data_IF_237877465663
#
_entry.id   IF_237877465663
#
_cell.length_a   1.000
_cell.length_b   1.000
_cell.length_c   1.000
_cell.angle_alpha   90.00
_cell.angle_beta   90.00
_cell.angle_gamma   90.00
#
_symmetry.space_group_name_H-M   'P 1'
#
loop_
_entity.id
_entity.type
_entity.pdbx_description
1 polymer ?
#
# COMPACT_ATOMS: atom_id res chain seq x y z
N UNK A 1 3.95 14.74 14.41
CA UNK A 1 4.91 13.76 14.43
C UNK A 1 6.14 13.55 13.42
N UNK A 2 7.39 13.22 13.93
CA UNK A 2 8.63 13.49 13.19
C UNK A 2 8.47 13.03 11.83
N UNK A 3 8.92 13.81 10.63
CA UNK A 3 9.21 12.90 9.50
C UNK A 3 9.98 11.87 9.26
N UNK A 4 10.17 11.09 8.87
CA UNK A 4 11.03 9.82 8.45
C UNK A 4 12.54 9.77 8.02
N UNK A 5 13.00 9.28 8.24
CA UNK A 5 14.57 9.99 8.12
C UNK A 5 14.48 10.01 6.27
N UNK A 6 15.60 11.37 5.84
CA UNK A 6 16.11 11.32 5.01
C UNK A 6 16.64 10.15 4.15
N UNK A 7 16.40 9.79 2.88
CA UNK A 7 16.39 8.46 1.87
C UNK A 7 17.11 9.00 0.46
N UNK A 8 17.63 8.55 -0.27
CA UNK A 8 18.16 8.63 -1.66
C UNK A 8 18.19 7.12 -2.22
N UNK A 9 18.60 7.18 -3.43
CA UNK A 9 18.92 6.69 -4.13
C UNK A 9 19.90 5.73 -3.55
N UNK A 10 19.83 4.09 -3.31
CA UNK A 10 20.75 2.92 -2.69
C UNK A 10 20.05 2.73 -1.34
N UNK A 11 19.09 3.57 -0.97
CA UNK A 11 17.97 2.75 0.05
C UNK A 11 17.44 1.78 -0.03
N UNK A 12 17.05 1.17 1.57
CA UNK A 12 16.78 -0.11 1.36
C UNK A 12 15.94 0.25 2.64
N UNK A 13 14.83 -0.86 2.44
CA UNK A 13 13.90 -0.83 3.48
C UNK A 13 12.42 -0.45 4.12
N UNK A 14 11.99 -0.36 5.11
CA UNK A 14 10.55 -0.18 5.75
C UNK A 14 10.34 1.33 5.12
N UNK A 15 11.55 2.17 5.68
CA UNK A 15 11.14 3.63 5.44
C UNK A 15 10.99 3.83 3.47
N UNK A 16 11.43 3.46 2.89
CA UNK A 16 11.92 3.16 1.37
C UNK A 16 10.34 2.88 1.02
N UNK A 17 9.92 1.96 1.38
CA UNK A 17 8.38 1.60 1.02
C UNK A 17 7.28 2.35 1.86
N UNK A 18 7.64 3.37 2.79
CA UNK A 18 6.73 3.96 2.89
C UNK A 18 6.61 4.95 2.24
N UNK A 19 7.66 5.54 1.39
CA UNK A 19 8.03 6.37 0.81
C UNK A 19 7.55 6.17 -0.35
N UNK A 20 7.63 5.08 -1.03
CA UNK A 20 7.29 4.50 -2.35
C UNK A 20 5.58 4.46 -2.43
N UNK A 21 4.69 4.14 -1.06
CA UNK A 21 3.84 3.84 -0.87
C UNK A 21 2.76 4.86 -1.18
N UNK A 22 3.53 6.18 -0.37
CA UNK A 22 3.44 7.56 -0.60
C UNK A 22 3.02 8.19 -2.00
N UNK A 23 3.99 7.47 -2.54
CA UNK A 23 3.81 8.42 -4.49
C UNK A 23 2.97 7.32 -5.13
N UNK A 24 2.22 5.96 -4.62
CA UNK A 24 1.64 5.80 -5.75
C UNK A 24 0.33 6.15 -5.81
N UNK A 25 -0.34 6.69 -7.19
CA UNK A 25 -1.71 7.35 -7.85
C UNK A 25 -1.25 9.29 -8.29
N UNK A 26 0.57 8.84 -8.05
CA UNK A 26 0.96 10.05 -8.26
C UNK A 26 2.20 9.66 -9.37
N UNK A 27 2.59 9.29 -9.05
CA UNK A 27 4.19 8.84 -9.67
C UNK A 27 4.83 7.43 -9.82
N UNK A 28 4.32 6.79 -9.24
CA UNK A 28 4.79 5.22 -9.04
C UNK A 28 3.66 4.42 -8.73
N UNK A 29 3.83 3.23 -9.21
CA UNK A 29 2.36 1.71 -9.63
C UNK A 29 2.61 0.95 -8.57
N UNK A 30 1.32 0.86 -7.61
CA UNK A 30 1.56 -0.41 -6.58
C UNK A 30 2.87 -1.26 -6.58
N UNK A 31 2.88 -2.05 -8.16
CA UNK A 31 3.86 -3.42 -7.98
C UNK A 31 5.32 -2.86 -7.69
N UNK A 32 5.34 -1.30 -7.59
CA UNK A 32 6.70 -1.05 -7.57
C UNK A 32 7.29 -0.38 -6.23
N UNK A 33 6.70 -1.07 -5.42
CA UNK A 33 6.66 -1.13 -3.63
C UNK A 33 7.79 -2.02 -3.15
N UNK A 34 8.40 -2.38 -3.62
CA UNK A 34 9.57 -2.71 -3.37
C UNK A 34 10.67 -3.22 -2.12
N UNK A 35 10.48 -1.96 -1.45
CA UNK A 35 11.56 -1.23 -0.46
C UNK A 35 13.21 -1.22 -1.10
N UNK A 36 13.30 -0.57 -2.61
CA UNK A 36 15.04 -0.39 -2.92
C UNK A 36 14.53 0.65 -3.69
N UNK A 37 15.10 2.06 -3.39
CA UNK A 37 15.55 2.86 -4.03
C UNK A 37 16.48 3.23 -5.23
N UNK A 38 16.04 2.46 -6.11
CA UNK A 38 16.72 2.34 -7.55
C UNK A 38 16.25 3.44 -8.20
N UNK A 39 16.74 3.32 -9.75
CA UNK A 39 16.29 4.32 -10.61
C UNK A 39 15.16 4.91 -10.78
N UNK A 40 14.09 4.03 -10.23
CA UNK A 40 12.99 4.64 -10.79
C UNK A 40 11.87 5.06 -9.58
N UNK A 41 12.40 4.55 -8.58
CA UNK A 41 12.23 5.64 -7.42
C UNK A 41 12.84 6.85 -7.18
N UNK A 42 14.24 6.55 -7.64
CA UNK A 42 14.38 8.46 -8.07
C UNK A 42 13.99 8.79 -8.73
N UNK A 43 13.15 8.51 -10.06
CA UNK A 43 12.84 9.30 -11.16
C UNK A 43 11.35 9.67 -10.66
N UNK A 44 11.01 9.00 -9.91
CA UNK A 44 9.36 9.08 -9.40
C UNK A 44 9.29 10.19 -8.66
N UNK A 45 10.59 9.99 -7.44
CA UNK A 45 11.12 11.46 -6.61
C UNK A 45 11.28 12.66 -7.22
N UNK A 46 11.96 12.62 -7.96
CA UNK A 46 12.22 13.77 -9.03
C UNK A 46 10.87 14.63 -9.73
N UNK A 47 9.92 13.57 -10.08
CA UNK A 47 8.94 14.18 -10.90
C UNK A 47 7.73 14.43 -9.70
N UNK A 48 7.72 13.90 -8.77
CA UNK A 48 7.32 14.58 -7.64
C UNK A 48 7.02 15.53 -7.12
N UNK A 49 8.85 16.14 -6.99
CA UNK A 49 9.30 17.26 -6.40
C UNK A 49 9.19 18.65 -7.75
N UNK A 50 8.91 18.44 -8.52
CA UNK A 50 8.63 19.42 -9.80
C UNK A 50 6.94 19.71 -9.71
N UNK A 51 5.91 18.86 -9.83
CA UNK A 51 4.95 18.89 -9.39
C UNK A 51 4.38 19.71 -8.02
N UNK A 52 5.33 19.12 -7.36
CA UNK A 52 5.21 20.29 -5.70
C UNK A 52 5.78 21.28 -5.67
N UNK A 53 6.55 21.56 -6.63
CA UNK A 53 7.26 22.82 -6.90
C UNK A 53 8.55 23.03 -5.69
N UNK A 54 9.35 21.96 -5.40
CA UNK A 54 10.61 21.69 -4.30
C UNK A 54 11.43 21.24 -5.28
N UNK A 55 12.53 21.67 -3.94
CA UNK A 55 14.11 21.11 -5.37
C UNK A 55 13.98 20.18 -5.70
N UNK A 56 14.44 20.18 -7.18
CA UNK A 56 14.10 18.17 -7.64
C UNK A 56 15.90 17.52 -7.53
N UNK A 57 15.97 16.84 -6.19
CA UNK A 57 17.72 16.50 -6.28
C UNK A 57 17.01 14.76 -6.17
N UNK A 58 16.05 14.21 -5.96
CA UNK A 58 16.06 13.03 -6.48
C UNK A 58 16.07 12.15 -4.67
N UNK A 59 16.10 13.26 -3.94
CA UNK A 59 16.01 13.25 -2.15
C UNK A 59 14.90 13.04 -1.90
N UNK A 60 14.58 12.56 -0.55
CA UNK A 60 13.30 12.13 -0.23
C UNK A 60 13.84 12.85 1.78
N UNK A 61 14.13 14.04 1.36
CA UNK A 61 14.05 14.83 2.44
C UNK A 61 13.21 15.40 3.54
N UNK A 62 13.29 16.25 4.89
CA UNK A 62 12.13 16.68 5.61
C UNK A 62 10.95 17.82 4.31
N UNK A 63 11.48 18.66 3.81
CA UNK A 63 10.58 19.22 2.35
C UNK A 63 9.40 18.43 1.84
N UNK A 64 10.42 17.23 1.10
CA UNK A 64 9.87 15.89 0.09
C UNK A 64 8.72 15.05 1.01
N UNK A 65 9.16 14.94 2.37
CA UNK A 65 8.89 14.04 2.97
C UNK A 65 6.99 14.61 3.51
N UNK A 66 7.37 16.14 3.81
CA UNK A 66 6.24 17.07 4.07
C UNK A 66 5.13 17.50 3.40
N UNK A 67 5.59 17.37 1.94
CA UNK A 67 4.78 17.42 0.89
C UNK A 67 3.95 16.21 0.76
N UNK A 68 4.58 14.84 0.97
CA UNK A 68 3.99 13.29 0.58
C UNK A 68 3.13 12.96 2.18
N UNK A 69 3.21 13.75 2.76
CA UNK A 69 2.62 13.37 4.07
C UNK A 69 3.27 12.34 4.96
N UNK A 70 4.55 12.21 5.43
CA UNK A 70 5.62 11.23 5.52
C UNK A 70 5.29 10.78 7.12
N UNK A 71 4.62 12.23 7.74
CA UNK A 71 4.60 12.04 9.29
C UNK A 71 3.29 11.29 9.89
N UNK A 72 2.38 10.85 8.14
CA UNK A 72 0.83 10.09 8.85
C UNK A 72 1.05 8.94 9.62
N UNK A 73 0.53 7.84 9.86
CA UNK A 73 0.16 6.63 10.84
C UNK A 73 0.24 5.74 9.26
N UNK A 74 1.36 5.10 9.35
CA UNK A 74 1.01 3.50 8.15
C UNK A 74 -0.09 2.91 8.70
N UNK A 75 -0.81 2.68 7.28
CA UNK A 75 -1.77 1.42 7.55
C UNK A 75 -0.82 0.45 8.39
N UNK A 76 -2.13 -0.13 9.33
CA UNK A 76 -1.36 -1.33 9.77
C UNK A 76 -1.01 -2.71 8.85
N UNK A 77 -0.07 -3.56 9.33
CA UNK A 77 0.23 -4.87 8.36
C UNK A 77 -0.91 -5.98 9.03
N UNK A 78 -1.42 -6.39 8.19
CA UNK A 78 -2.43 -7.72 8.91
C UNK A 78 -2.04 -9.19 7.92
N UNK A 79 -2.12 -9.83 9.01
CA UNK A 79 -1.91 -11.24 8.61
C UNK A 79 -2.72 -12.40 9.56
N UNK A 80 -2.40 -13.43 9.01
CA UNK A 80 -3.35 -14.71 10.14
C UNK A 80 -3.10 -14.46 11.29
N UNK A 81 -3.80 -14.55 12.61
CA UNK A 81 -4.00 -14.09 13.67
C UNK A 81 -4.04 -12.52 13.70
N UNK A 82 -4.24 -11.56 13.06
CA UNK A 82 -4.63 -10.59 13.21
C UNK A 82 -6.14 -10.14 13.62
N UNK A 83 -6.54 -9.69 14.46
CA UNK A 83 -7.82 -8.96 14.85
C UNK A 83 -8.13 -7.86 14.67
N UNK A 84 -9.56 -7.37 14.96
CA UNK A 84 -10.16 -6.23 15.25
C UNK A 84 -11.13 -5.25 14.15
N UNK A 85 -11.59 -4.50 14.26
CA UNK A 85 -12.14 -3.33 13.12
C UNK A 85 -12.00 -3.36 11.74
N UNK A 86 -10.00 -3.30 11.44
CA UNK A 86 -9.70 -3.23 9.92
C UNK A 86 -10.06 -4.63 9.59
N UNK A 87 -9.92 -5.54 10.42
CA UNK A 87 -10.27 -6.80 9.47
C UNK A 87 -11.33 -6.88 9.30
N UNK A 88 -12.38 -6.62 9.61
CA UNK A 88 -13.71 -6.67 9.44
C UNK A 88 -13.85 -5.61 8.19
N UNK A 89 -13.54 -4.86 8.11
CA UNK A 89 -13.33 -3.63 7.09
C UNK A 89 -12.67 -4.75 5.37
N UNK A 90 -11.58 -5.17 6.16
CA UNK A 90 -11.07 -5.87 4.79
C UNK A 90 -11.62 -7.23 4.48
N UNK A 91 -12.49 -8.20 5.42
CA UNK A 91 -13.44 -8.81 5.21
C UNK A 91 -14.63 -8.43 4.01
N UNK A 92 -15.01 -7.40 4.62
CA UNK A 92 -16.19 -6.87 3.50
C UNK A 92 -15.60 -6.68 2.34
N UNK A 93 -14.40 -6.13 2.45
CA UNK A 93 -14.06 -5.47 1.08
C UNK A 93 -13.64 -6.30 0.00
N UNK A 94 -13.21 -7.46 0.34
CA UNK A 94 -12.62 -8.89 -0.10
C UNK A 94 -13.60 -9.33 -0.47
N UNK A 95 -15.59 -9.56 -0.03
CA UNK A 95 -16.57 -10.04 -0.16
C UNK A 95 -17.33 -9.10 -1.40
N UNK A 96 -17.16 -7.57 -1.12
CA UNK A 96 -17.74 -6.60 -2.47
C UNK A 96 -16.64 -6.86 -3.74
N UNK A 97 -15.38 -7.26 -3.54
CA UNK A 97 -14.58 -7.44 -4.74
C UNK A 97 -14.66 -8.68 -5.36
N UNK A 98 -15.07 -9.66 -4.83
CA UNK A 98 -14.95 -11.29 -5.33
C UNK A 98 -15.54 -10.71 -6.83
N UNK A 99 -14.95 -11.64 -7.31
CA UNK A 99 -14.90 -11.90 -9.03
C UNK A 99 -14.32 -11.00 -9.78
N UNK A 100 -14.00 -9.65 -8.74
CA UNK A 100 -12.66 -8.71 -9.38
C UNK A 100 -11.94 -9.19 -9.37
N UNK A 101 -11.49 -9.25 -7.70
CA UNK A 101 -10.04 -8.98 -7.63
C UNK A 101 -9.65 -9.58 -6.07
N UNK A 102 -11.23 -10.49 -6.06
CA UNK A 102 -10.83 -11.71 -4.54
C UNK A 102 -11.46 -13.01 -4.91
N UNK A 103 -10.79 -13.88 -6.20
CA UNK A 103 -11.54 -14.99 -7.34
C UNK A 103 -11.63 -16.15 -6.24
N UNK A 104 -10.88 -15.93 -5.14
CA UNK A 104 -10.64 -17.51 -3.79
C UNK A 104 -11.94 -17.38 -2.53
N UNK A 105 -12.30 -16.24 -2.99
CA UNK A 105 -13.16 -16.49 -1.58
C UNK A 105 -14.81 -16.81 -1.95
N UNK A 106 -14.83 -17.96 -1.96
CA UNK A 106 -15.85 -18.69 -2.35
C UNK A 106 -15.92 -19.51 -1.31
N UNK A 107 -16.59 -20.37 -0.24
CA UNK A 107 -17.81 -19.37 -0.21
C UNK A 107 -17.52 -18.11 0.47
N UNK A 108 -18.35 -17.04 0.38
CA UNK A 108 -18.34 -15.54 0.49
C UNK A 108 -17.74 -15.67 2.69
N UNK A 109 -16.76 -14.68 2.94
CA UNK A 109 -16.11 -14.78 3.86
C UNK A 109 -16.87 -14.15 5.04
N UNK A 110 -16.41 -14.69 6.37
CA UNK A 110 -17.52 -14.87 7.45
C UNK A 110 -16.55 -13.31 7.90
N UNK A 111 -17.64 -11.80 8.14
CA UNK A 111 -17.52 -10.45 8.59
C UNK A 111 -16.86 -10.80 10.18
N UNK A 112 -15.92 -11.73 10.57
CA UNK A 112 -15.78 -11.63 12.10
C UNK A 112 -14.81 -11.04 12.64
N UNK A 113 -14.14 -10.12 11.82
CA UNK A 113 -12.81 -9.48 12.80
C UNK A 113 -11.63 -10.49 12.84
N UNK A 114 -11.63 -11.61 12.54
CA UNK A 114 -10.94 -12.67 12.58
C UNK A 114 -10.02 -12.77 11.28
N UNK A 115 -8.83 -12.76 11.23
CA UNK A 115 -7.86 -12.94 10.18
C UNK A 115 -7.52 -14.58 10.14
N UNK A 116 -8.03 -15.51 9.95
CA UNK A 116 -8.20 -16.54 9.73
C UNK A 116 -7.53 -16.96 8.15
N UNK A 117 -7.06 -18.10 7.90
CA UNK A 117 -7.22 -19.41 7.05
C UNK A 117 -8.15 -18.83 5.88
N UNK A 118 -9.15 -18.83 5.59
CA UNK A 118 -9.98 -18.34 4.75
C UNK A 118 -9.74 -16.64 4.35
N UNK A 119 -9.33 -15.46 4.96
CA UNK A 119 -9.14 -14.30 4.83
C UNK A 119 -7.83 -14.48 4.50
N UNK A 120 -6.59 -15.28 4.76
CA UNK A 120 -5.14 -15.57 4.27
C UNK A 120 -5.33 -15.83 2.39
N UNK A 121 -6.17 -16.81 2.47
CA UNK A 121 -5.77 -17.07 0.92
C UNK A 121 -7.05 -16.00 -0.05
N UNK A 122 -7.92 -15.29 0.19
CA UNK A 122 -8.52 -14.50 -0.33
C UNK A 122 -7.43 -13.30 -0.29
N UNK A 123 -6.98 -12.56 -0.01
CA UNK A 123 -5.41 -11.85 0.38
C UNK A 123 -4.37 -12.25 -0.53
N UNK A 124 -4.22 -13.60 -0.56
CA UNK A 124 -3.57 -14.55 -1.44
C UNK A 124 -4.12 -14.72 -3.09
N UNK A 125 -5.67 -14.52 -3.06
CA UNK A 125 -5.96 -14.83 -4.55
C UNK A 125 -5.71 -13.17 -4.99
N UNK A 126 -6.04 -12.24 -4.21
CA UNK A 126 -6.12 -10.79 -4.65
C UNK A 126 -4.63 -10.43 -4.95
N UNK A 127 -3.94 -11.04 -4.43
CA UNK A 127 -1.93 -10.21 -4.24
C UNK A 127 -1.84 -10.81 -5.65
N UNK A 128 -2.19 -12.41 -6.12
CA UNK A 128 -2.25 -13.65 -7.76
C UNK A 128 -2.56 -12.44 -8.49
N UNK A 129 -4.08 -11.77 -8.26
CA UNK A 129 -4.54 -10.90 -9.37
C UNK A 129 -3.75 -9.50 -10.07
N UNK A 130 -3.08 -9.39 -8.45
CA UNK A 130 -2.30 -8.03 -8.87
C UNK A 130 -1.14 -8.34 -9.18
N UNK A 131 -0.63 -9.60 -9.25
CA UNK A 131 1.09 -9.59 -9.47
C UNK A 131 1.86 -9.01 -8.77
N UNK A 132 1.80 -9.43 -7.38
CA UNK A 132 2.61 -8.77 -6.18
C UNK A 132 2.48 -10.63 -5.65
N UNK A 133 3.59 -10.66 -4.67
CA UNK A 133 3.84 -11.90 -3.87
C UNK A 133 2.81 -11.92 -3.13
N UNK A 134 1.95 -13.59 -3.51
CA UNK A 134 0.86 -14.12 -3.01
C UNK A 134 1.57 -14.29 -1.44
N UNK A 135 1.98 -14.06 -0.73
CA UNK A 135 2.25 -14.26 1.13
C UNK A 135 1.00 -14.18 2.13
N UNK A 136 -0.01 -13.67 1.64
CA UNK A 136 -1.41 -13.70 2.50
C UNK A 136 -1.27 -12.86 3.20
N UNK A 137 -0.34 -11.61 3.45
CA UNK A 137 -0.03 -11.18 4.50
C UNK A 137 -0.47 -9.52 3.81
N UNK A 138 -1.08 -8.45 4.16
CA UNK A 138 -1.56 -7.49 3.74
C UNK A 138 -0.61 -6.06 4.38
N UNK A 139 0.56 -5.95 3.59
CA UNK A 139 1.53 -4.92 4.04
C UNK A 139 1.22 -3.53 2.95
N UNK A 140 1.86 -2.96 2.37
CA UNK A 140 1.58 -1.69 1.75
C UNK A 140 1.41 -2.00 0.32
N UNK A 141 2.21 -2.80 -0.17
CA UNK A 141 2.18 -3.06 -1.24
C UNK A 141 0.77 -4.06 -1.86
N UNK A 142 0.16 -4.87 -0.49
CA UNK A 142 -1.04 -5.04 -0.75
C UNK A 142 -2.55 -4.15 -0.71
N UNK A 143 -1.83 -2.74 0.57
CA UNK A 143 -2.88 -2.03 0.43
C UNK A 143 -2.98 -0.96 -0.81
N UNK A 144 -2.32 -0.71 -1.87
CA UNK A 144 -2.13 0.25 -2.02
C UNK A 144 -2.87 -0.41 -3.85
N UNK A 145 -3.15 -1.65 -3.67
CA UNK A 145 -4.30 -2.48 -4.85
C UNK A 145 -4.80 -1.91 -5.64
N UNK A 146 -5.10 -1.25 -6.96
CA UNK A 146 -6.48 -0.40 -7.54
C UNK A 146 -7.77 -1.58 -7.09
N UNK A 147 -8.70 -1.16 -6.73
CA UNK A 147 -9.85 -1.82 -6.29
C UNK A 147 -11.11 -1.83 -7.04
N UNK A 148 -11.18 -0.54 -7.70
CA UNK A 148 -12.09 -0.03 -8.58
C UNK A 148 -11.62 0.99 -9.71
N UNK A 149 -12.57 1.25 -10.88
CA UNK A 149 -12.19 1.62 -12.19
C UNK A 149 -11.92 3.51 -11.59
N UNK A 150 -12.35 3.56 -10.52
CA UNK A 150 -12.70 5.14 -10.16
C UNK A 150 -10.88 5.67 -9.82
N UNK A 151 -10.07 4.45 -9.52
CA UNK A 151 -8.88 5.29 -8.67
C UNK A 151 -8.45 4.32 -7.61
N UNK A 152 -9.53 4.03 -7.16
CA UNK A 152 -9.63 3.14 -5.75
C UNK A 152 -8.96 2.16 -4.93
N UNK A 153 -7.62 2.43 -4.44
CA UNK A 153 -7.71 1.18 -3.78
C UNK A 153 -7.68 0.65 -2.86
N UNK A 154 -7.23 -0.66 -2.20
CA UNK A 154 -7.83 -1.41 -0.85
C UNK A 154 -7.97 -0.78 0.49
N UNK A 155 -6.96 0.06 0.57
CA UNK A 155 -6.51 0.97 1.36
C UNK A 155 -7.94 2.10 2.16
N UNK A 156 -8.55 2.67 0.63
CA UNK A 156 -9.46 3.43 1.08
C UNK A 156 -10.87 2.80 1.12
N UNK A 157 -10.81 1.64 0.81
CA UNK A 157 -12.26 0.46 1.29
C UNK A 157 -12.37 0.50 2.73
N UNK A 158 -11.34 0.20 2.94
CA UNK A 158 -10.55 -0.13 4.37
C UNK A 158 -10.72 1.01 5.27
N UNK A 159 -10.78 2.35 5.02
CA UNK A 159 -10.99 3.14 5.72
C UNK A 159 -9.26 3.51 6.80
N UNK A 160 -7.88 3.00 6.09
CA UNK A 160 -7.03 3.44 6.37
C UNK A 160 -6.34 4.35 5.92
N UNK A 161 -4.90 4.18 5.86
CA UNK A 161 -4.20 5.35 5.36
C UNK A 161 -3.56 5.30 4.38
N UNK A 162 -4.50 5.70 3.18
CA UNK A 162 -4.26 5.54 1.78
C UNK A 162 -3.30 6.36 1.02
N UNK A 163 -2.41 5.76 0.16
CA UNK A 163 -1.93 6.47 -0.77
C UNK A 163 -1.82 7.52 -1.16
N UNK A 164 -1.30 8.76 -1.10
CA UNK A 164 -1.68 10.11 -1.36
C UNK A 164 -1.85 10.31 -2.88
#
# INVERSE_FOLDING_TARGET
MANPPTIAEGATGPTVRWAQYLLVRRTLSYNQIDGIFGPVTKTAVEQFQRDSHLAVDGVVGPATWGALGGSRAQPPTLAQGSQGPVVEKLQTALNEGRGDFAPGSDPVLAVDGIYGEHTAAAVRGTQQLAHIPADGVVGLQTWAIPVHAAGQVLADLCGVTAPG
#
